data_IF_738434394400
#
_entry.id   IF_738434394400
#
_cell.length_a   1.000
_cell.length_b   1.000
_cell.length_c   1.000
_cell.angle_alpha   90.00
_cell.angle_beta   90.00
_cell.angle_gamma   90.00
#
_symmetry.space_group_name_H-M   'P 1'
#
loop_
_entity.id
_entity.type
_entity.pdbx_description
1 polymer ?
#
# COMPACT_ATOMS: atom_id res chain seq x y z
N UNK A 1 -7.35 -10.43 5.04
CA UNK A 1 -8.40 -9.91 6.28
C UNK A 1 -9.88 -8.83 5.20
N UNK A 2 -9.33 -8.33 5.09
CA UNK A 2 -10.91 -7.81 3.90
C UNK A 2 -11.45 -8.66 3.22
N UNK A 3 -10.58 -9.09 1.79
CA UNK A 3 -11.58 -10.14 1.21
C UNK A 3 -11.83 -11.20 1.78
N UNK A 4 -11.43 -12.23 3.19
CA UNK A 4 -11.80 -12.85 3.52
C UNK A 4 -13.42 -12.20 4.95
N UNK A 5 -13.45 -11.05 4.95
CA UNK A 5 -15.09 -10.53 5.56
C UNK A 5 -14.46 -10.68 6.67
N UNK A 6 -13.23 -10.67 7.75
CA UNK A 6 -12.63 -10.80 9.20
C UNK A 6 -11.92 -9.26 9.87
N UNK A 7 -12.30 -8.34 8.96
CA UNK A 7 -11.55 -7.01 9.73
C UNK A 7 -12.41 -5.77 8.66
N UNK A 8 -12.77 -4.43 9.27
CA UNK A 8 -13.10 -3.64 8.35
C UNK A 8 -12.05 -2.62 8.42
N UNK A 9 -11.34 -2.06 7.22
CA UNK A 9 -10.28 -1.36 7.04
C UNK A 9 -11.03 0.06 6.95
N UNK A 10 -10.25 0.52 8.04
CA UNK A 10 -10.18 2.23 8.33
C UNK A 10 -8.88 3.15 7.86
N UNK A 11 -8.93 3.99 7.40
CA UNK A 11 -8.27 4.91 7.00
C UNK A 11 -7.91 5.37 5.87
N UNK A 12 -6.47 5.42 5.56
CA UNK A 12 -6.11 5.96 3.72
C UNK A 12 -5.60 4.81 3.08
N UNK A 13 -6.55 5.17 1.53
CA UNK A 13 -5.59 4.06 0.72
C UNK A 13 -4.36 3.40 0.93
N UNK A 14 -3.95 2.35 0.62
CA UNK A 14 -2.32 2.40 0.67
C UNK A 14 -2.01 2.98 -0.84
N UNK A 15 0.10 3.04 -0.38
CA UNK A 15 0.22 2.93 -1.50
C UNK A 15 0.67 2.29 -2.49
N UNK A 16 0.21 0.86 -2.57
CA UNK A 16 0.28 -0.29 -3.90
C UNK A 16 1.53 -0.22 -3.82
N UNK A 17 2.40 -0.61 -3.00
CA UNK A 17 4.08 -1.29 -3.29
C UNK A 17 3.85 -2.07 -2.89
N UNK A 18 3.73 -2.97 -3.72
CA UNK A 18 3.34 -4.61 -3.03
C UNK A 18 3.98 -5.80 -4.29
N UNK A 19 4.02 -5.85 -5.88
CA UNK A 19 3.92 -6.83 -6.21
C UNK A 19 5.60 -6.56 -7.01
N UNK A 20 6.26 -5.31 -6.69
CA UNK A 20 7.31 -5.64 -7.59
C UNK A 20 8.25 -4.73 -6.64
N UNK A 21 8.71 -5.64 -4.59
CA UNK A 21 9.55 -4.50 -4.08
C UNK A 21 10.95 -4.66 -4.70
N UNK A 22 11.38 -3.88 -4.40
CA UNK A 22 13.09 -3.46 -3.96
C UNK A 22 13.99 -4.09 -3.18
N UNK A 23 14.35 -5.57 -3.80
CA UNK A 23 14.53 -6.58 -2.74
C UNK A 23 16.01 -6.87 -2.72
N UNK A 24 16.48 -5.78 -4.16
CA UNK A 24 18.13 -6.19 -4.13
C UNK A 24 18.98 -4.88 -3.88
N UNK A 25 20.25 -4.89 -3.30
CA UNK A 25 20.98 -3.59 -2.86
C UNK A 25 21.40 -3.16 -4.54
N UNK A 26 21.25 -3.43 -5.75
CA UNK A 26 21.72 -3.71 -7.02
C UNK A 26 20.74 -2.44 -7.92
N UNK A 27 21.02 -0.96 -7.43
CA UNK A 27 20.41 -0.12 -8.47
C UNK A 27 21.82 0.41 -9.40
N UNK A 28 21.18 0.39 -10.89
CA UNK A 28 21.90 0.65 -12.16
C UNK A 28 21.43 1.77 -12.50
N UNK A 29 22.51 2.61 -12.87
CA UNK A 29 22.46 4.03 -13.32
C UNK A 29 22.52 4.00 -14.89
N UNK A 30 21.61 4.39 -15.56
CA UNK A 30 21.96 4.08 -16.85
C UNK A 30 22.91 5.48 -17.61
N UNK A 31 23.50 5.32 -19.04
CA UNK A 31 24.23 5.94 -18.97
C UNK A 31 24.10 7.62 -20.05
N UNK A 32 23.76 8.63 -18.99
CA UNK A 32 23.20 9.89 -18.90
C UNK A 32 22.48 10.48 -17.51
N UNK A 33 22.81 10.07 -16.41
CA UNK A 33 22.48 9.91 -15.31
C UNK A 33 21.23 10.31 -14.61
N UNK A 34 20.33 10.16 -15.55
CA UNK A 34 18.85 11.14 -15.35
C UNK A 34 17.49 9.70 -15.35
N UNK A 35 18.42 8.23 -15.30
CA UNK A 35 17.45 7.25 -14.64
C UNK A 35 18.39 6.61 -14.21
N UNK A 36 17.54 5.89 -13.21
CA UNK A 36 18.08 4.84 -12.22
C UNK A 36 17.08 3.29 -12.49
N UNK A 37 17.86 2.48 -12.49
CA UNK A 37 17.46 1.32 -12.90
C UNK A 37 17.47 0.63 -11.51
N UNK A 38 16.27 -0.06 -10.73
CA UNK A 38 15.47 -0.93 -9.45
C UNK A 38 15.72 -1.86 -9.81
N UNK A 39 15.96 -3.43 -9.61
CA UNK A 39 16.75 -4.47 -10.48
C UNK A 39 15.64 -5.20 -8.93
N UNK A 40 14.97 -5.98 -8.92
CA UNK A 40 14.31 -7.35 -7.92
C UNK A 40 14.40 -8.51 -9.00
N UNK A 41 14.54 -9.31 -8.04
CA UNK A 41 14.71 -11.46 -8.68
C UNK A 41 13.32 -11.68 -7.57
N UNK A 42 12.12 -10.94 -7.47
CA UNK A 42 10.98 -11.30 -6.77
C UNK A 42 9.76 -11.44 -7.92
N UNK A 43 9.76 -12.74 -7.73
CA UNK A 43 8.48 -12.77 -8.95
C UNK A 43 7.26 -12.46 -8.18
N UNK A 44 7.23 -12.02 -9.10
CA UNK A 44 5.49 -11.18 -8.83
C UNK A 44 4.49 -12.02 -9.12
N UNK A 45 3.35 -11.67 -8.25
CA UNK A 45 2.12 -12.22 -7.58
C UNK A 45 0.90 -11.94 -8.58
N UNK A 46 0.47 -12.75 -9.35
CA UNK A 46 -0.70 -12.43 -10.20
C UNK A 46 -2.18 -11.58 -9.73
N UNK A 47 -1.95 -12.63 -8.41
CA UNK A 47 -3.02 -11.78 -7.11
C UNK A 47 -2.63 -10.50 -6.50
N UNK A 48 -1.40 -10.42 -6.46
CA UNK A 48 -0.86 -9.13 -6.28
C UNK A 48 -1.06 -7.64 -7.01
N UNK A 49 -0.76 -7.83 -8.46
CA UNK A 49 -0.72 -7.22 -9.41
C UNK A 49 -1.51 -6.35 -9.52
N UNK A 50 -3.27 -6.26 -9.12
CA UNK A 50 -4.02 -5.65 -9.22
C UNK A 50 -4.06 -4.67 -8.34
N UNK A 51 -3.06 -4.70 -7.20
CA UNK A 51 -2.70 -3.53 -5.74
C UNK A 51 -1.72 -2.97 -6.45
N UNK A 52 -0.76 -3.46 -7.60
CA UNK A 52 0.11 -2.34 -7.85
C UNK A 52 -0.24 -1.28 -8.13
N UNK A 53 0.07 0.23 -7.65
CA UNK A 53 0.49 1.50 -8.13
C UNK A 53 -1.25 2.29 -7.29
N UNK A 54 -1.80 1.40 -7.52
CA UNK A 54 -3.09 1.29 -7.03
C UNK A 54 -3.80 1.07 -5.21
N UNK A 55 -2.79 0.41 -4.63
CA UNK A 55 -3.09 -0.11 -3.29
C UNK A 55 -4.61 -0.34 -3.14
N UNK A 56 -5.18 -0.17 -1.60
CA UNK A 56 -5.94 -0.79 -0.92
C UNK A 56 -7.17 -0.17 -0.74
N UNK A 57 -8.24 0.36 -0.90
CA UNK A 57 -9.34 1.86 -0.63
C UNK A 57 -9.62 0.82 1.04
N UNK A 58 -9.82 1.49 2.00
CA UNK A 58 -10.40 1.46 3.05
C UNK A 58 -12.15 1.58 3.11
N UNK A 59 -12.54 0.68 3.69
CA UNK A 59 -14.32 0.49 3.95
C UNK A 59 -13.97 2.56 4.31
N UNK A 60 -14.00 2.95 5.46
CA UNK A 60 -14.25 3.96 5.53
C UNK A 60 -12.77 4.75 6.07
N UNK A 61 -12.58 6.33 5.23
CA UNK A 61 -11.79 6.98 4.99
C UNK A 61 -11.52 7.73 6.19
N UNK A 62 -10.38 7.81 6.56
CA UNK A 62 -9.91 8.46 8.09
C UNK A 62 -9.28 9.90 7.29
N UNK A 63 -9.82 11.50 7.88
CA UNK A 63 -9.07 12.58 7.76
C UNK A 63 -7.10 12.12 8.52
N UNK A 64 -6.70 12.59 7.66
CA UNK A 64 -5.10 12.32 8.01
C UNK A 64 -4.37 13.17 9.11
N UNK A 65 -5.32 14.50 8.70
CA UNK A 65 -4.97 15.88 9.53
C UNK A 65 -5.16 15.89 11.40
N UNK A 66 -5.79 14.67 11.52
CA UNK A 66 -6.68 14.56 12.97
C UNK A 66 -6.17 13.59 13.26
N UNK A 67 -6.42 13.18 15.20
CA UNK A 67 -5.96 11.87 15.47
C UNK A 67 -7.06 10.88 14.77
N UNK A 68 -6.27 10.01 14.23
CA UNK A 68 -6.94 8.71 13.72
C UNK A 68 -7.34 7.95 14.90
N UNK A 69 -6.56 7.63 16.29
CA UNK A 69 -7.40 7.03 17.38
C UNK A 69 -8.63 7.09 17.56
N UNK A 70 -8.67 8.41 17.71
CA UNK A 70 -9.93 9.37 17.92
C UNK A 70 -11.16 9.09 17.40
N UNK A 71 -10.93 9.09 16.21
CA UNK A 71 -11.68 9.14 15.28
C UNK A 71 -12.32 7.44 15.01
N UNK A 72 -11.19 6.71 15.18
CA UNK A 72 -11.53 4.97 15.07
C UNK A 72 -12.27 4.90 16.37
N UNK A 73 -12.23 5.20 17.20
CA UNK A 73 -13.01 5.17 18.92
C UNK A 73 -14.18 5.84 18.70
N UNK A 74 -14.78 6.71 17.98
CA UNK A 74 -15.89 7.35 18.00
C UNK A 74 -16.70 6.48 16.62
N UNK A 75 -15.83 5.81 15.74
CA UNK A 75 -16.64 4.99 14.71
C UNK A 75 -17.18 3.60 15.54
N UNK A 76 -16.02 3.56 16.44
CA UNK A 76 -16.88 2.01 16.99
C UNK A 76 -17.90 2.34 17.87
N UNK A 77 -17.54 3.11 18.63
CA UNK A 77 -18.61 3.63 19.75
C UNK A 77 -20.08 3.78 19.03
N UNK A 78 -19.80 4.41 17.53
CA UNK A 78 -21.50 4.39 16.85
C UNK A 78 -21.63 3.51 16.03
N UNK A 79 -21.16 2.22 16.34
CA UNK A 79 -21.84 1.16 16.07
C UNK A 79 -22.77 0.33 16.42
#
# INVERSE_FOLDING_TARGET
>A
MRDAGIATLVGETTRGMITYGSNTDVVKELSGGRYKLYITDMKGSARDLRYEDVGVSPSVLLNPDTDWIEQLKNLINSL
#
